data_IF_257260254590
#
_entry.id   IF_257260254590
#
_cell.length_a   1.000
_cell.length_b   1.000
_cell.length_c   1.000
_cell.angle_alpha   90.00
_cell.angle_beta   90.00
_cell.angle_gamma   90.00
#
_symmetry.space_group_name_H-M   'P 1'
#
loop_
_entity.id
_entity.type
_entity.pdbx_description
1 polymer ?
#
# COMPACT_ATOMS: atom_id res chain seq x y z
N UNK A 1 -21.14 -20.74 7.49
CA UNK A 1 -20.58 -20.36 8.22
C UNK A 1 -21.06 -18.81 8.25
N UNK A 2 -21.38 -18.04 8.82
CA UNK A 2 -21.57 -16.14 9.22
C UNK A 2 -20.16 -15.75 8.61
N UNK A 3 -20.48 -14.85 7.60
CA UNK A 3 -19.28 -13.63 7.97
C UNK A 3 -18.43 -12.72 9.03
N UNK A 4 -17.28 -12.58 8.87
CA UNK A 4 -16.65 -12.43 10.04
C UNK A 4 -16.19 -10.92 9.29
N UNK A 5 -16.65 -10.03 9.85
CA UNK A 5 -15.95 -8.58 9.58
C UNK A 5 -14.69 -8.14 9.86
N UNK A 6 -14.08 -7.49 8.83
CA UNK A 6 -12.56 -8.00 8.95
C UNK A 6 -12.51 -6.32 9.32
N UNK A 7 -10.68 -6.32 10.33
CA UNK A 7 -10.51 -5.19 10.55
C UNK A 7 -9.09 -5.03 10.96
N UNK A 8 -8.75 -6.03 9.58
CA UNK A 8 -6.95 -6.73 9.07
C UNK A 8 -6.62 -5.65 7.83
N UNK A 9 -5.24 -5.37 7.99
CA UNK A 9 -4.76 -4.75 7.22
C UNK A 9 -4.59 -5.52 5.50
N UNK A 10 -5.55 -6.02 5.50
CA UNK A 10 -5.75 -6.64 3.81
C UNK A 10 -5.45 -8.14 4.12
N UNK A 11 -6.61 -8.86 3.50
CA UNK A 11 -7.25 -8.16 2.79
C UNK A 11 -8.64 -7.50 3.62
N UNK A 12 -9.14 -6.17 3.29
CA UNK A 12 -9.89 -5.47 3.79
C UNK A 12 -11.62 -6.01 3.40
N UNK A 13 -12.11 -5.76 3.91
CA UNK A 13 -13.46 -5.68 4.01
C UNK A 13 -14.10 -4.92 1.98
N UNK A 14 -15.04 -5.48 1.40
CA UNK A 14 -15.05 -5.11 0.32
C UNK A 14 -16.82 -4.82 0.00
N UNK A 15 -16.97 -3.48 -0.59
CA UNK A 15 -18.44 -3.21 -0.35
C UNK A 15 -18.96 -4.31 -1.05
N UNK A 16 -20.57 -4.46 -1.05
CA UNK A 16 -21.08 -5.32 -1.88
C UNK A 16 -21.26 -4.93 -3.35
N UNK A 17 -21.44 -3.72 -3.69
CA UNK A 17 -21.24 -3.43 -5.12
C UNK A 17 -20.25 -3.52 -5.78
N UNK A 18 -18.84 -3.51 -4.84
CA UNK A 18 -17.61 -3.86 -5.47
C UNK A 18 -17.61 -5.31 -5.74
N UNK A 19 -18.21 -6.69 -4.58
CA UNK A 19 -17.98 -7.59 -5.27
C UNK A 19 -19.18 -8.11 -6.08
N UNK A 20 -20.35 -7.19 -6.30
CA UNK A 20 -21.21 -7.26 -7.04
C UNK A 20 -20.36 -7.14 -8.65
N UNK A 21 -19.68 -6.20 -9.12
CA UNK A 21 -19.45 -6.02 -9.85
C UNK A 21 -17.78 -7.09 -10.10
N UNK A 22 -17.57 -7.88 -9.12
CA UNK A 22 -16.71 -9.18 -9.38
C UNK A 22 -17.48 -9.95 -10.51
N UNK A 23 -18.63 -10.04 -9.99
CA UNK A 23 -19.46 -10.84 -10.71
C UNK A 23 -20.44 -10.53 -12.23
N UNK A 24 -19.88 -9.70 -12.69
CA UNK A 24 -20.27 -9.47 -14.26
C UNK A 24 -19.58 -10.68 -15.25
N UNK A 25 -20.35 -11.12 -16.34
CA UNK A 25 -20.31 -11.91 -17.20
C UNK A 25 -18.72 -11.55 -17.89
N UNK A 26 -18.18 -11.93 -17.96
CA UNK A 26 -16.45 -12.05 -18.95
C UNK A 26 -16.92 -11.45 -20.08
N UNK A 27 -16.17 -10.70 -20.49
CA UNK A 27 -15.58 -10.28 -21.89
C UNK A 27 -14.53 -10.52 -22.71
N UNK A 28 -14.10 -9.89 -24.28
CA UNK A 28 -12.93 -10.08 -24.56
C UNK A 28 -12.46 -8.63 -24.30
N UNK A 29 -10.86 -9.34 -23.84
CA UNK A 29 -10.36 -8.45 -23.04
C UNK A 29 -9.44 -7.28 -24.13
N UNK A 30 -9.82 -8.21 -25.63
CA UNK A 30 -9.03 -6.94 -26.70
C UNK A 30 -10.40 -6.73 -27.65
N UNK A 31 -11.66 -6.77 -26.98
CA UNK A 31 -12.32 -6.14 -27.30
C UNK A 31 -12.39 -4.74 -26.89
N UNK A 32 -13.56 -4.02 -27.58
CA UNK A 32 -14.09 -2.40 -27.04
C UNK A 32 -14.96 -1.97 -25.97
N UNK A 33 -15.52 -3.24 -25.56
CA UNK A 33 -15.84 -3.20 -24.16
C UNK A 33 -15.23 -3.19 -23.09
N UNK A 34 -13.85 -3.97 -23.16
CA UNK A 34 -13.01 -4.20 -22.29
C UNK A 34 -12.10 -2.55 -22.09
N UNK A 35 -11.59 -2.00 -23.19
CA UNK A 35 -10.78 -0.87 -23.51
C UNK A 35 -11.35 0.34 -22.60
N UNK A 36 -13.09 0.68 -22.86
CA UNK A 36 -14.05 1.25 -21.95
C UNK A 36 -13.72 1.01 -20.84
N UNK A 37 -13.96 -0.16 -19.84
CA UNK A 37 -13.84 -0.55 -18.67
C UNK A 37 -12.90 -0.04 -18.12
N UNK A 38 -11.66 -0.33 -18.90
CA UNK A 38 -9.71 -0.13 -18.29
C UNK A 38 -9.69 1.38 -18.53
N UNK A 39 -10.05 1.56 -19.42
CA UNK A 39 -10.11 3.60 -19.48
C UNK A 39 -10.49 4.20 -18.71
N UNK A 40 -11.88 3.60 -18.23
CA UNK A 40 -12.61 4.73 -17.23
C UNK A 40 -11.44 4.61 -16.00
N UNK A 41 -11.24 2.88 -15.52
CA UNK A 41 -10.93 2.30 -14.16
C UNK A 41 -9.42 3.63 -14.28
N UNK A 42 -8.67 3.63 -15.38
CA UNK A 42 -7.41 4.80 -15.52
C UNK A 42 -7.81 5.58 -14.71
N UNK A 43 -8.68 6.29 -15.78
CA UNK A 43 -9.21 7.91 -15.84
C UNK A 43 -9.59 8.02 -13.88
N UNK A 44 -10.23 7.07 -13.51
CA UNK A 44 -10.32 7.25 -11.94
C UNK A 44 -9.23 7.46 -11.32
N UNK A 45 -7.96 6.51 -11.50
CA UNK A 45 -7.05 6.51 -10.99
C UNK A 45 -6.31 7.95 -11.23
N UNK A 46 -5.66 7.99 -12.44
CA UNK A 46 -5.56 9.69 -12.35
C UNK A 46 -6.28 11.17 -11.68
N UNK A 47 -7.21 10.71 -11.35
CA UNK A 47 -8.02 11.53 -9.89
C UNK A 47 -7.57 11.45 -9.14
N UNK A 48 -7.26 10.34 -8.73
CA UNK A 48 -6.66 9.86 -6.88
C UNK A 48 -5.33 10.53 -7.20
N UNK A 49 -4.28 9.78 -8.21
CA UNK A 49 -3.21 10.39 -8.01
C UNK A 49 -3.23 11.75 -8.01
N UNK A 50 -3.79 12.84 -8.61
CA UNK A 50 -4.01 14.30 -8.90
C UNK A 50 -2.45 14.93 -10.08
N UNK A 51 -2.56 13.88 -11.18
CA UNK A 51 -1.50 14.03 -11.75
C UNK A 51 -2.13 13.67 -13.52
N UNK A 52 -1.79 14.22 -14.70
CA UNK A 52 -1.76 13.75 -15.43
C UNK A 52 -0.61 13.08 -16.67
N UNK A 53 0.52 13.42 -15.64
CA UNK A 53 1.55 12.62 -16.20
C UNK A 53 1.99 11.18 -16.11
N UNK A 54 3.12 10.59 -16.43
CA UNK A 54 3.33 9.30 -16.18
C UNK A 54 2.35 8.67 -16.71
N UNK A 55 2.47 7.29 -16.62
CA UNK A 55 1.59 6.14 -16.99
C UNK A 55 0.95 5.54 -15.86
N UNK A 56 -0.39 4.96 -15.66
CA UNK A 56 -1.23 4.53 -15.11
C UNK A 56 -0.82 2.47 -15.64
N UNK A 57 -0.27 1.83 -14.88
CA UNK A 57 -0.07 0.39 -15.27
C UNK A 57 -1.45 -0.61 -14.23
N UNK A 58 -1.66 -1.18 -15.08
CA UNK A 58 -3.02 -2.47 -13.67
C UNK A 58 -2.10 -3.96 -14.19
N UNK A 59 -1.72 -4.31 -13.12
CA UNK A 59 -0.61 -5.57 -12.93
C UNK A 59 -1.86 -6.61 -12.63
N UNK A 60 -1.73 -7.49 -13.21
CA UNK A 60 -2.59 -9.00 -12.82
C UNK A 60 -1.80 -9.67 -11.78
N UNK A 61 -1.51 -9.30 -10.82
CA UNK A 61 -0.81 -10.08 -9.99
C UNK A 61 -0.78 -9.55 -8.39
N UNK A 62 -0.09 -9.74 -7.15
CA UNK A 62 0.03 -9.01 -6.14
C UNK A 62 0.89 -7.71 -6.25
N UNK A 63 0.99 -7.04 -5.31
CA UNK A 63 1.83 -6.15 -4.82
C UNK A 63 3.59 -6.07 -5.01
N UNK A 64 3.88 -7.46 -4.58
CA UNK A 64 5.38 -8.28 -4.67
C UNK A 64 5.00 -7.76 -6.09
N UNK A 65 4.74 -8.67 -6.73
CA UNK A 65 4.75 -8.70 -8.22
C UNK A 65 5.56 -7.31 -8.37
N UNK A 66 4.52 -6.72 -8.76
CA UNK A 66 4.74 -4.88 -8.69
C UNK A 66 6.02 -4.50 -8.41
N UNK A 67 6.41 -4.61 -6.86
CA UNK A 67 8.07 -4.59 -6.22
C UNK A 67 9.01 -5.26 -6.98
N UNK A 68 9.02 -6.48 -7.73
CA UNK A 68 9.75 -6.61 -8.32
C UNK A 68 9.70 -6.41 -9.54
N UNK A 69 8.42 -6.21 -10.39
CA UNK A 69 8.53 -5.36 -11.30
C UNK A 69 9.11 -3.88 -11.14
N UNK A 70 9.20 -2.90 -10.68
CA UNK A 70 10.03 -1.81 -9.73
C UNK A 70 11.64 -2.26 -10.19
N UNK A 71 12.13 -3.34 -10.01
CA UNK A 71 13.39 -3.59 -9.53
C UNK A 71 14.16 -3.77 -10.48
N UNK A 72 13.21 -4.76 -11.61
CA UNK A 72 13.57 -5.03 -12.61
C UNK A 72 13.56 -4.38 -13.72
N UNK A 73 13.31 -3.07 -13.60
CA UNK A 73 12.89 -2.19 -14.57
C UNK A 73 13.36 -1.14 -14.31
N UNK A 74 14.20 -0.95 -13.12
CA UNK A 74 14.95 0.29 -12.65
C UNK A 74 16.15 0.49 -11.88
N UNK A 75 16.45 -0.64 -11.41
CA UNK A 75 17.84 -1.28 -10.84
C UNK A 75 18.81 -2.04 -12.15
N UNK A 76 19.88 -1.09 -12.33
CA UNK A 76 20.88 -1.52 -13.08
C UNK A 76 21.82 -2.03 -12.73
N UNK A 77 22.30 -1.58 -11.49
CA UNK A 77 23.36 -1.67 -10.75
C UNK A 77 23.31 -1.99 -9.58
N UNK A 78 22.51 -0.96 -8.51
CA UNK A 78 22.74 -1.13 -6.90
C UNK A 78 21.44 -0.34 -6.33
N UNK A 79 20.85 -1.23 -5.34
CA UNK A 79 19.47 -0.72 -4.88
C UNK A 79 19.87 -0.20 -3.32
N UNK A 80 19.53 0.52 -2.65
CA UNK A 80 19.83 1.28 -1.42
C UNK A 80 17.78 0.92 -0.98
N UNK A 81 17.85 0.10 -0.37
CA UNK A 81 16.64 -0.61 0.66
C UNK A 81 16.27 -0.09 1.85
N UNK A 82 15.41 0.86 1.39
CA UNK A 82 15.25 1.89 2.69
C UNK A 82 14.47 0.88 3.94
N UNK A 83 14.46 0.16 5.17
CA UNK A 83 14.11 -0.81 5.87
C UNK A 83 13.47 -0.15 7.12
N UNK A 84 12.18 -0.57 7.67
CA UNK A 84 11.86 -0.01 9.04
C UNK A 84 10.64 -1.02 9.27
N UNK A 85 10.90 -1.83 9.16
CA UNK A 85 10.01 -3.15 9.11
C UNK A 85 9.79 -4.45 7.68
N UNK A 86 8.80 -5.84 7.99
CA UNK A 86 8.66 -6.67 7.33
C UNK A 86 8.64 -6.29 5.52
N UNK A 87 7.46 -5.38 5.41
CA UNK A 87 7.47 -5.21 3.81
C UNK A 87 8.55 -4.56 3.44
N UNK A 88 9.22 -3.85 4.04
CA UNK A 88 10.56 -2.39 3.36
C UNK A 88 11.46 -3.69 3.62
N UNK A 89 11.46 -4.75 4.49
CA UNK A 89 12.48 -5.62 4.17
C UNK A 89 12.59 -6.52 3.22
N UNK A 90 11.43 -7.08 2.55
CA UNK A 90 11.17 -7.86 1.54
C UNK A 90 11.41 -7.23 0.29
N UNK A 91 11.68 -5.61 0.02
CA UNK A 91 12.29 -5.31 -1.47
C UNK A 91 13.83 -5.62 -1.49
N UNK A 92 14.65 -5.96 -0.12
CA UNK A 92 16.11 -6.04 -0.28
C UNK A 92 16.10 -7.68 -0.62
N UNK A 93 15.07 -8.10 0.30
CA UNK A 93 15.04 -10.18 -0.53
C UNK A 93 14.68 -10.07 -2.42
N UNK A 94 13.84 -9.45 -2.54
CA UNK A 94 13.46 -9.34 -4.01
C UNK A 94 14.61 -9.00 -4.73
N UNK A 95 15.55 -8.16 -4.90
CA UNK A 95 15.96 -7.39 -4.98
C UNK A 95 17.73 -8.49 -5.44
N UNK A 96 17.68 -9.23 -4.28
CA UNK A 96 18.72 -10.18 -4.22
C UNK A 96 18.47 -11.45 -5.00
N UNK A 97 16.91 -11.75 -4.76
CA UNK A 97 16.89 -13.31 -5.34
C UNK A 97 16.09 -12.75 -6.81
N UNK A 98 16.79 -11.62 -7.69
CA UNK A 98 15.94 -11.00 -9.02
C UNK A 98 18.06 -11.11 -9.39
N UNK A 99 19.21 -11.35 -8.39
CA UNK A 99 20.41 -11.21 -9.08
C UNK A 99 20.89 -9.35 -9.13
N UNK A 100 20.03 -8.49 -8.36
CA UNK A 100 20.64 -7.32 -8.15
C UNK A 100 21.33 -7.12 -7.15
N UNK A 101 22.44 -6.12 -6.99
CA UNK A 101 22.89 -6.05 -5.92
C UNK A 101 22.30 -4.97 -4.58
N UNK A 102 21.87 -5.52 -3.67
CA UNK A 102 21.06 -4.54 -2.90
C UNK A 102 21.87 -4.31 -1.36
N UNK A 103 21.93 -3.39 -0.73
CA UNK A 103 22.39 -2.89 0.74
C UNK A 103 21.35 -2.25 1.19
N UNK A 104 21.22 -2.72 2.79
CA UNK A 104 19.91 -2.46 3.61
C UNK A 104 20.19 -1.24 4.21
N UNK A 105 19.46 0.13 4.06
CA UNK A 105 19.32 0.93 4.97
C UNK A 105 18.44 0.74 6.57
N UNK A 106 18.58 -0.35 7.24
CA UNK A 106 17.91 -0.26 8.16
C UNK A 106 17.84 0.22 9.33
N UNK A 107 16.46 0.14 9.95
CA UNK A 107 16.39 1.67 11.31
C UNK A 107 15.53 0.40 12.22
N UNK A 108 15.44 0.63 13.14
CA UNK A 108 14.63 -0.47 14.00
C UNK A 108 13.15 -0.33 13.98
N UNK A 109 12.22 -1.53 14.05
CA UNK A 109 11.16 -1.79 13.67
C UNK A 109 10.03 -0.64 14.36
N UNK A 110 9.56 0.69 13.79
CA UNK A 110 8.54 1.13 14.30
C UNK A 110 9.28 2.92 14.47
N UNK A 111 10.59 2.53 13.84
CA UNK A 111 11.19 4.40 13.55
C UNK A 111 11.44 4.59 12.09
N UNK A 112 11.18 5.81 11.89
CA UNK A 112 11.30 6.27 10.43
C UNK A 112 12.42 6.23 9.90
N UNK A 113 12.66 5.79 8.65
CA UNK A 113 13.96 6.11 7.45
C UNK A 113 14.46 7.68 7.65
N UNK A 114 15.27 8.12 8.17
CA UNK A 114 16.03 9.45 8.23
C UNK A 114 16.47 10.19 6.78
N UNK A 115 16.09 10.96 6.27
CA UNK A 115 16.21 11.34 5.10
C UNK A 115 17.70 11.99 5.06
N UNK A 116 18.14 12.74 6.17
CA UNK A 116 19.82 12.78 6.42
C UNK A 116 20.68 11.40 6.01
N UNK A 117 20.04 10.54 6.32
CA UNK A 117 20.55 9.29 6.37
C UNK A 117 20.81 8.33 5.22
N UNK A 118 19.75 8.45 4.48
CA UNK A 118 19.39 8.23 3.17
C UNK A 118 20.63 9.70 2.27
N UNK A 119 20.39 10.95 2.47
CA UNK A 119 21.20 11.51 1.56
C UNK A 119 22.84 11.48 1.55
N UNK A 120 22.98 11.18 3.35
CA UNK A 120 24.63 10.55 3.15
C UNK A 120 25.14 8.96 2.21
N UNK A 121 24.19 8.64 2.13
CA UNK A 121 24.08 7.08 1.74
C UNK A 121 24.24 7.27 0.22
N UNK A 122 23.27 8.30 -0.28
CA UNK A 122 23.25 8.51 -1.98
C UNK A 122 24.61 9.24 -2.35
N UNK A 123 24.73 10.13 -1.02
CA UNK A 123 25.83 11.19 -1.69
C UNK A 123 27.44 10.08 -1.79
N UNK A 124 27.17 8.72 -1.47
CA UNK A 124 28.49 7.59 -2.14
C UNK A 124 28.30 7.49 -3.27
N UNK A 125 27.42 7.90 -4.41
CA UNK A 125 27.29 7.27 -5.90
C UNK A 125 27.00 5.84 -6.29
N UNK A 126 27.43 5.10 -5.23
CA UNK A 126 27.35 3.68 -5.18
C UNK A 126 25.44 3.46 -5.63
N UNK A 127 24.68 3.68 -5.54
CA UNK A 127 23.23 3.45 -5.86
C UNK A 127 22.62 3.91 -7.03
N UNK A 128 22.15 3.28 -7.90
CA UNK A 128 20.97 3.96 -9.12
C UNK A 128 19.74 3.74 -8.72
N UNK A 129 19.35 3.10 -8.25
CA UNK A 129 17.81 2.63 -6.98
C UNK A 129 17.62 2.78 -5.91
N UNK A 130 16.77 3.51 -5.06
CA UNK A 130 16.51 3.30 -3.85
C UNK A 130 14.92 3.12 -3.89
N UNK A 131 14.95 2.12 -2.58
CA UNK A 131 13.13 1.65 -2.52
C UNK A 131 12.43 2.33 -1.31
N UNK A 132 11.33 2.61 -1.14
CA UNK A 132 10.61 3.44 0.40
C UNK A 132 9.72 2.48 0.38
N UNK A 133 9.01 1.89 1.40
CA UNK A 133 7.77 1.64 1.72
C UNK A 133 7.07 3.12 2.48
N UNK A 134 6.11 3.90 2.11
CA UNK A 134 6.04 5.00 2.81
C UNK A 134 5.04 4.62 3.85
N UNK A 135 4.37 3.70 4.09
CA UNK A 135 3.76 2.99 4.83
C UNK A 135 3.84 1.32 5.51
N UNK A 136 4.73 1.07 6.75
CA UNK A 136 5.13 -0.10 6.86
C UNK A 136 3.92 -0.39 7.41
N UNK A 137 3.20 -1.13 7.06
CA UNK A 137 1.79 -2.19 7.54
C UNK A 137 2.53 -2.92 9.05
N UNK A 138 3.54 -3.86 9.15
CA UNK A 138 3.67 -4.18 10.43
C UNK A 138 4.47 -3.74 11.15
N UNK A 139 4.53 -2.73 11.34
CA UNK A 139 4.46 -1.47 12.64
C UNK A 139 3.57 -0.30 12.64
N UNK A 140 2.75 -0.40 11.55
CA UNK A 140 2.43 0.89 11.47
C UNK A 140 2.71 2.56 11.88
N UNK A 141 3.81 2.30 10.86
CA UNK A 141 4.46 3.39 10.50
C UNK A 141 4.32 4.19 9.24
N UNK A 142 4.38 5.61 9.47
CA UNK A 142 4.35 6.11 7.78
C UNK A 142 5.39 6.77 8.00
N UNK A 143 6.72 6.64 7.06
CA UNK A 143 7.96 7.66 7.10
C UNK A 143 7.52 8.68 6.27
N UNK A 144 8.93 9.69 6.61
CA UNK A 144 8.41 11.13 6.41
C UNK A 144 8.66 11.16 4.74
N UNK A 145 7.65 10.63 3.95
CA UNK A 145 7.75 10.55 2.20
C UNK A 145 8.35 12.09 1.84
N UNK A 146 7.63 13.27 1.92
CA UNK A 146 7.70 14.03 1.32
C UNK A 146 9.54 14.88 1.51
N UNK A 147 9.76 14.13 3.08
CA UNK A 147 11.15 15.06 3.59
C UNK A 147 11.96 14.21 2.45
N UNK A 148 12.02 12.66 2.62
CA UNK A 148 12.68 11.96 1.51
C UNK A 148 12.62 12.04 -0.17
N UNK A 149 11.20 12.78 -0.12
CA UNK A 149 11.21 13.34 -1.94
C UNK A 149 11.82 14.47 -1.98
N UNK A 150 12.00 15.31 -1.17
CA UNK A 150 13.30 16.45 -1.33
C UNK A 150 14.82 15.94 -1.20
N UNK A 151 15.44 14.78 -0.46
CA UNK A 151 16.39 14.62 -0.35
C UNK A 151 16.51 14.08 -1.57
N UNK A 152 15.51 13.17 -2.28
CA UNK A 152 15.35 12.76 -3.90
C UNK A 152 16.12 13.54 -5.07
N UNK A 153 15.63 14.76 -4.97
CA UNK A 153 15.56 15.88 -6.10
C UNK A 153 17.30 15.99 -6.29
N UNK A 154 18.07 15.49 -5.02
CA UNK A 154 19.58 15.82 -5.51
C UNK A 154 20.21 15.21 -6.17
N UNK A 155 19.28 13.80 -6.43
CA UNK A 155 20.12 12.67 -6.52
C UNK A 155 18.82 12.35 -8.20
N UNK A 156 19.15 13.18 -9.25
CA UNK A 156 18.58 12.68 -10.39
C UNK A 156 18.32 11.13 -11.12
N UNK A 157 19.74 11.11 -11.33
CA UNK A 157 20.21 9.91 -11.96
C UNK A 157 19.69 8.23 -10.89
N UNK A 158 19.34 8.56 -9.93
CA UNK A 158 19.15 7.47 -8.95
C UNK A 158 17.52 7.35 -9.07
N UNK A 159 16.96 5.96 -9.54
CA UNK A 159 15.70 5.60 -9.74
C UNK A 159 14.97 5.92 -8.55
N UNK A 160 13.43 6.32 -7.85
CA UNK A 160 12.75 5.96 -7.02
C UNK A 160 11.63 5.45 -6.96
N UNK A 161 12.01 4.50 -6.19
CA UNK A 161 10.12 3.17 -6.37
C UNK A 161 9.71 3.06 -4.98
N UNK A 162 8.48 3.31 -4.94
CA UNK A 162 7.95 3.97 -3.53
C UNK A 162 6.94 2.77 -3.43
N UNK A 163 6.22 1.94 -2.35
CA UNK A 163 5.22 1.26 -2.19
C UNK A 163 4.48 2.10 -1.25
N UNK A 164 3.05 2.27 -1.85
CA UNK A 164 2.03 2.78 -1.24
C UNK A 164 1.05 1.80 -1.00
N UNK A 165 1.53 0.42 -1.29
CA UNK A 165 0.61 -0.31 -0.64
C UNK A 165 -0.61 0.12 0.08
N UNK A 166 -0.39 -0.04 1.36
CA UNK A 166 -1.22 0.31 2.47
C UNK A 166 -1.47 1.92 2.92
N UNK A 167 -1.17 2.97 1.96
CA UNK A 167 -1.71 4.21 2.24
C UNK A 167 -2.23 4.88 0.78
N UNK A 168 -1.95 4.09 -0.24
CA UNK A 168 -2.53 5.14 -1.83
C UNK A 168 -4.14 4.71 -1.63
N UNK A 169 -4.92 5.58 -1.58
CA UNK A 169 -6.64 5.69 -1.81
C UNK A 169 -7.04 5.79 0.16
N UNK A 170 -5.96 5.80 1.07
CA UNK A 170 -6.29 6.70 2.47
C UNK A 170 -5.26 7.77 2.78
N UNK A 171 -4.35 8.23 1.89
CA UNK A 171 -4.00 9.51 2.02
C UNK A 171 -4.12 9.85 0.90
N UNK A 172 -3.30 11.40 0.46
CA UNK A 172 -3.08 11.62 -0.89
C UNK A 172 -1.69 11.41 -1.04
N UNK A 173 -1.26 11.09 -2.25
CA UNK A 173 -0.51 10.81 -2.86
C UNK A 173 0.04 11.26 -4.17
N UNK A 174 0.46 12.39 -4.75
CA UNK A 174 1.03 12.68 -6.08
C UNK A 174 2.04 12.63 -6.71
N UNK A 175 2.63 11.50 -7.22
CA UNK A 175 3.79 10.97 -7.65
C UNK A 175 4.80 11.81 -8.43
N UNK A 176 3.87 12.80 -9.23
CA UNK A 176 4.38 13.47 -9.82
C UNK A 176 5.29 14.98 -9.15
N UNK A 177 3.83 15.38 -8.27
CA UNK A 177 4.63 16.54 -7.47
C UNK A 177 6.04 16.08 -6.67
N UNK A 178 5.64 14.47 -5.79
CA UNK A 178 7.13 14.46 -5.01
C UNK A 178 8.13 14.03 -5.66
N UNK A 179 8.19 13.90 -7.11
CA UNK A 179 9.31 13.42 -7.89
C UNK A 179 9.35 11.70 -7.70
N UNK A 180 8.23 11.28 -7.38
CA UNK A 180 8.70 9.31 -7.61
C UNK A 180 8.59 9.47 -8.84
N UNK A 181 9.51 7.92 -9.22
CA UNK A 181 9.94 7.41 -10.26
C UNK A 181 8.73 6.35 -10.32
N UNK A 182 8.61 5.71 -9.65
CA UNK A 182 7.65 4.41 -9.56
C UNK A 182 7.12 4.30 -7.92
N UNK A 183 5.61 4.19 -8.32
CA UNK A 183 4.76 4.48 -7.41
C UNK A 183 3.59 2.85 -7.31
N UNK A 184 3.83 1.84 -6.52
CA UNK A 184 2.71 1.18 -6.70
C UNK A 184 1.58 0.79 -5.35
N UNK A 185 0.80 0.18 -5.64
CA UNK A 185 -0.41 0.37 -4.88
C UNK A 185 -1.09 -1.46 -4.94
N UNK A 186 -1.42 -2.18 -3.70
CA UNK A 186 -2.62 -3.26 -3.97
C UNK A 186 -3.77 -2.82 -3.54
N UNK A 187 -5.17 -3.84 -4.51
CA UNK A 187 -6.23 -3.30 -4.35
C UNK A 187 -6.97 -3.79 -2.99
N UNK A 188 -6.39 -4.52 -2.48
CA UNK A 188 -6.74 -5.24 -1.33
C UNK A 188 -6.49 -5.15 -0.27
N UNK A 189 -6.55 -3.51 0.16
CA UNK A 189 -5.68 -2.36 0.76
C UNK A 189 -6.96 -1.15 0.88
N UNK A 190 -6.65 0.20 1.11
CA UNK A 190 -7.51 1.25 1.53
C UNK A 190 -8.33 1.73 -0.23
N UNK A 191 -8.16 0.53 -1.27
CA UNK A 191 -8.79 0.77 -2.15
C UNK A 191 -9.96 0.05 -2.25
N UNK A 192 -9.90 -1.12 -0.92
CA UNK A 192 -11.48 -2.27 -1.16
C UNK A 192 -11.61 -3.04 -1.94
N UNK A 193 -10.78 -4.04 -2.89
CA UNK A 193 -11.37 -4.59 -3.78
C UNK A 193 -10.69 -6.28 -3.24
N UNK A 194 -10.98 -7.23 -3.53
CA UNK A 194 -10.24 -8.23 -3.71
C UNK A 194 -8.95 -8.50 -3.88
N UNK A 195 -7.94 -9.07 -3.39
CA UNK A 195 -6.72 -9.36 -3.41
C UNK A 195 -6.47 -9.79 -5.16
N UNK A 196 -5.38 -9.46 -6.38
CA UNK A 196 -4.88 -10.31 -7.06
C UNK A 196 -4.87 -8.72 -8.26
N UNK A 197 -5.50 -7.59 -8.23
CA UNK A 197 -4.39 -6.39 -8.77
C UNK A 197 -4.12 -5.50 -8.17
N UNK A 198 -2.97 -5.34 -8.98
CA UNK A 198 -1.63 -4.43 -8.75
C UNK A 198 -1.46 -2.90 -9.30
N UNK A 199 -1.75 -1.51 -8.73
CA UNK A 199 -1.70 -0.23 -9.63
C UNK A 199 -0.77 0.14 -9.52
N UNK A 200 0.35 0.43 -10.39
CA UNK A 200 1.42 0.82 -11.00
C UNK A 200 1.22 2.06 -11.73
N UNK A 201 1.83 3.41 -11.27
CA UNK A 201 2.29 4.21 -11.86
C UNK A 201 3.93 4.85 -12.12
N UNK A 202 3.94 5.31 -13.60
CA UNK A 202 5.96 5.12 -13.72
C UNK A 202 5.83 6.41 -14.55
N UNK A 203 6.89 7.69 -14.00
CA UNK A 203 7.07 8.53 -14.62
C UNK A 203 8.08 8.59 -16.07
N UNK A 204 8.13 9.18 -16.55
CA UNK A 204 8.73 9.44 -18.17
C UNK A 204 10.61 9.02 -17.61
N UNK A 205 11.12 9.51 -16.41
CA UNK A 205 11.88 8.83 -16.22
C UNK A 205 12.20 7.20 -15.92
N UNK A 206 11.28 6.75 -15.41
CA UNK A 206 11.64 5.59 -14.79
C UNK A 206 10.99 4.70 -16.41
N UNK A 207 10.63 5.41 -17.35
CA UNK A 207 10.34 4.72 -18.78
C UNK A 207 11.44 4.51 -19.52
N UNK A 208 12.37 5.98 -19.35
CA UNK A 208 13.42 5.79 -20.21
C UNK A 208 14.90 4.69 -19.20
N UNK A 209 14.66 5.04 -17.95
CA UNK A 209 15.17 3.79 -17.14
C UNK A 209 15.31 2.66 -17.58
N UNK A 210 14.32 2.40 -17.66
CA UNK A 210 13.46 1.11 -17.93
C UNK A 210 14.11 0.45 -19.15
N UNK A 211 14.24 1.58 -20.44
CA UNK A 211 14.70 1.38 -21.44
C UNK A 211 16.33 0.54 -21.74
N UNK A 212 17.36 1.40 -20.38
CA UNK A 212 18.34 0.95 -20.39
C UNK A 212 18.79 -0.19 -19.53
N UNK A 213 18.17 -0.72 -18.68
CA UNK A 213 18.05 -2.12 -17.99
C UNK A 213 18.37 -3.29 -18.28
N UNK A 214 18.95 -3.69 -18.39
CA UNK A 214 19.33 -5.28 -18.79
C UNK A 214 18.14 -6.52 -18.25
N UNK A 215 17.72 -7.65 -19.05
CA UNK A 215 17.29 -8.89 -18.18
C UNK A 215 16.25 -8.44 -17.52
N UNK A 216 15.13 -7.53 -18.05
CA UNK A 216 13.98 -6.94 -17.07
C UNK A 216 12.83 -8.79 -16.95
N UNK A 217 12.77 -9.48 -17.65
CA UNK A 217 11.88 -10.38 -17.85
C UNK A 217 11.07 -10.21 -18.90
N UNK A 218 10.15 -10.73 -18.79
CA UNK A 218 8.74 -10.79 -19.75
C UNK A 218 7.30 -10.13 -18.99
N UNK A 219 7.45 -10.29 -18.18
CA UNK A 219 6.01 -10.39 -17.51
C UNK A 219 5.54 -8.90 -16.63
N UNK A 220 6.30 -8.43 -16.57
CA UNK A 220 6.23 -6.92 -15.79
C UNK A 220 7.35 -5.57 -16.48
N UNK A 221 7.92 -6.04 -17.64
CA UNK A 221 8.29 -5.07 -18.54
C UNK A 221 7.50 -3.95 -18.95
N UNK A 222 7.75 -2.72 -18.34
CA UNK A 222 7.34 -1.57 -18.72
C UNK A 222 7.01 -1.34 -20.19
N UNK A 223 7.58 -1.42 -21.14
CA UNK A 223 7.95 -1.79 -22.54
C UNK A 223 6.67 -1.83 -23.06
N UNK A 224 6.52 -3.44 -22.33
CA UNK A 224 5.06 -4.28 -23.26
C UNK A 224 3.65 -3.69 -22.56
N UNK A 225 3.63 -3.55 -21.51
CA UNK A 225 2.66 -2.01 -20.55
C UNK A 225 2.47 -0.99 -21.61
N UNK A 226 3.30 -0.25 -22.02
CA UNK A 226 3.12 0.79 -23.25
C UNK A 226 2.50 0.46 -24.13
N UNK A 227 3.22 -0.50 -24.82
CA UNK A 227 2.88 -0.77 -25.82
C UNK A 227 1.24 -0.93 -26.49
N UNK A 228 1.07 -1.70 -25.14
CA UNK A 228 -0.75 -2.36 -24.84
C UNK A 228 -1.64 -1.27 -24.27
N UNK A 229 -0.95 -0.22 -23.60
CA UNK A 229 -2.16 0.71 -23.24
C UNK A 229 -2.31 2.15 -24.21
N UNK A 230 -1.88 1.98 -25.41
CA UNK A 230 -2.16 2.24 -26.23
C UNK A 230 -2.97 2.34 -26.91
N UNK A 231 -4.37 0.88 -27.01
CA UNK A 231 -4.88 0.58 -27.02
C UNK A 231 -5.98 0.32 -25.94
N UNK A 232 -5.86 0.74 -24.14
CA UNK A 232 -6.35 0.47 -23.84
C UNK A 232 -6.27 -1.21 -22.85
N UNK A 233 -5.34 -1.81 -23.25
CA UNK A 233 -5.07 -3.16 -23.01
C UNK A 233 -4.08 -3.34 -22.14
N UNK A 234 -4.13 -4.53 -21.91
CA UNK A 234 -2.68 -4.95 -20.82
C UNK A 234 -1.74 -5.94 -22.14
N UNK A 235 -0.41 -6.58 -21.82
CA UNK A 235 0.41 -7.47 -22.44
C UNK A 235 -0.30 -9.11 -22.37
N UNK A 236 -0.66 -9.12 -21.04
CA UNK A 236 -0.93 -10.16 -20.59
C UNK A 236 -2.93 -10.60 -20.48
N UNK A 237 -3.28 -11.35 -20.68
CA UNK A 237 -4.68 -11.64 -20.19
C UNK A 237 -4.65 -10.81 -18.57
N UNK A 238 -5.96 -10.23 -18.98
CA UNK A 238 -6.15 -9.34 -17.26
C UNK A 238 -7.34 -10.02 -16.42
N UNK A 239 -7.07 -9.71 -14.99
CA UNK A 239 -7.90 -9.84 -13.84
C UNK A 239 -9.11 -9.41 -14.67
N UNK A 240 -9.85 -9.38 -15.41
CA UNK A 240 -11.36 -8.85 -15.88
C UNK A 240 -12.35 -8.63 -14.44
N UNK A 241 -12.60 -9.31 -13.96
CA UNK A 241 -13.43 -9.14 -12.92
C UNK A 241 -12.80 -7.83 -11.81
N UNK A 242 -11.56 -7.98 -11.84
CA UNK A 242 -11.17 -6.48 -10.51
C UNK A 242 -10.86 -5.29 -11.48
N UNK A 243 -10.64 -5.60 -12.75
CA UNK A 243 -11.10 -3.90 -13.26
C UNK A 243 -12.55 -3.81 -13.79
N UNK A 244 -13.88 -4.23 -14.25
CA UNK A 244 -14.85 -3.92 -13.42
C UNK A 244 -15.20 -3.55 -11.79
N UNK A 245 -14.21 -4.14 -10.76
CA UNK A 245 -14.31 -4.00 -9.28
C UNK A 245 -13.55 -2.02 -9.31
N UNK A 246 -12.53 -2.50 -9.87
CA UNK A 246 -11.98 -0.78 -9.72
C UNK A 246 -12.51 0.07 -10.52
N UNK A 247 -13.30 0.13 -11.45
CA UNK A 247 -14.04 0.71 -12.57
C UNK A 247 -15.27 1.49 -11.20
N UNK A 248 -15.76 0.12 -10.93
CA UNK A 248 -17.03 0.59 -9.51
C UNK A 248 -16.50 1.37 -8.72
N UNK A 249 -15.56 1.04 -8.13
CA UNK A 249 -14.54 1.41 -6.80
C UNK A 249 -14.32 2.80 -6.82
N UNK A 250 -13.79 3.49 -8.59
CA UNK A 250 -12.80 4.43 -8.47
C UNK A 250 -14.24 5.46 -8.29
N UNK A 251 -15.45 5.06 -9.29
CA UNK A 251 -16.42 5.76 -9.09
C UNK A 251 -17.29 5.99 -7.60
N UNK A 252 -17.41 5.08 -7.52
CA UNK A 252 -17.77 5.22 -5.61
C UNK A 252 -16.73 6.37 -4.98
N UNK A 253 -15.39 6.19 -4.61
CA UNK A 253 -14.44 6.90 -4.31
C UNK A 253 -14.44 8.83 -4.31
N UNK A 254 -14.73 8.58 -6.10
CA UNK A 254 -15.13 10.27 -6.68
C UNK A 254 -16.32 10.46 -6.19
N UNK A 255 -17.15 9.78 -5.94
CA UNK A 255 -18.69 10.10 -5.14
C UNK A 255 -18.76 10.55 -3.69
N UNK A 256 -17.50 9.87 -3.12
CA UNK A 256 -17.84 10.17 -1.93
C UNK A 256 -16.78 11.44 -1.52
N UNK A 257 -15.97 12.12 -2.81
CA UNK A 257 -14.59 12.98 -3.04
C UNK A 257 -13.97 12.09 -2.14
N UNK A 258 -12.91 12.53 -2.64
CA UNK A 258 -11.52 12.10 -2.33
C UNK A 258 -11.26 12.74 -1.23
N UNK A 259 -11.57 14.67 -1.27
CA UNK A 259 -11.10 15.26 -0.02
C UNK A 259 -11.96 14.17 1.62
N UNK A 260 -13.16 14.38 1.32
CA UNK A 260 -13.97 13.76 2.35
C UNK A 260 -13.21 12.10 2.62
N UNK A 261 -12.68 10.98 1.73
CA UNK A 261 -12.17 10.01 1.78
C UNK A 261 -10.82 9.83 2.73
N UNK A 262 -9.92 11.18 2.64
CA UNK A 262 -9.08 11.28 2.93
C UNK A 262 -9.22 11.66 4.59
N UNK A 263 -10.24 13.01 4.85
CA UNK A 263 -10.52 13.32 6.11
C UNK A 263 -10.94 12.20 6.80
N UNK A 264 -11.94 11.42 6.69
CA UNK A 264 -12.37 10.15 7.15
C UNK A 264 -11.55 8.90 7.65
N UNK A 265 -10.63 9.19 6.47
CA UNK A 265 -9.19 8.15 7.11
C UNK A 265 -8.50 8.55 8.28
N UNK A 266 -8.33 10.12 8.22
CA UNK A 266 -7.50 10.96 9.39
C UNK A 266 -8.34 10.83 10.50
N UNK A 267 -9.94 10.88 10.04
CA UNK A 267 -10.70 10.88 11.70
C UNK A 267 -10.63 9.80 11.97
N UNK A 268 -10.63 7.96 11.70
CA UNK A 268 -10.38 7.10 12.17
C UNK A 268 -9.30 6.45 13.14
N UNK A 269 -8.25 7.38 12.15
CA UNK A 269 -6.52 7.31 12.68
C UNK A 269 -6.55 7.44 13.99
N UNK A 270 -6.70 9.14 14.71
CA UNK A 270 -7.20 9.63 15.70
C UNK A 270 -7.97 9.26 16.72
N UNK A 271 -8.79 8.54 16.07
CA UNK A 271 -9.90 8.23 16.99
C UNK A 271 -9.22 6.47 17.82
N UNK A 272 -8.74 5.80 16.66
CA UNK A 272 -8.17 4.75 17.02
C UNK A 272 -6.29 4.68 17.64
N UNK A 273 -5.59 5.67 17.32
CA UNK A 273 -5.05 6.00 18.23
C UNK A 273 -5.04 6.98 19.74
N UNK A 274 -5.63 7.42 19.77
CA UNK A 274 -6.27 8.43 21.08
C UNK A 274 -6.31 6.90 21.77
N UNK A 275 -7.48 6.25 21.31
CA UNK A 275 -7.91 4.87 22.36
C UNK A 275 -6.73 4.11 22.64
N UNK A 276 -5.64 3.79 21.44
CA UNK A 276 -4.85 2.84 21.70
C UNK A 276 -3.86 3.26 22.81
N UNK A 277 -3.83 5.01 22.70
CA UNK A 277 -2.66 5.33 24.00
C UNK A 277 -3.50 5.72 25.37
N UNK A 278 -4.79 5.54 25.67
CA UNK A 278 -5.44 5.19 26.70
C UNK A 278 -5.46 3.96 27.51
N UNK A 279 -5.52 2.91 26.60
CA UNK A 279 -5.49 1.86 27.38
C UNK A 279 -4.14 0.70 27.01
N UNK A 280 -3.64 0.87 26.11
CA UNK A 280 -2.31 0.59 25.28
C UNK A 280 -0.85 0.91 25.10
N UNK A 281 -0.21 1.21 24.17
CA UNK A 281 0.55 2.26 23.42
C UNK A 281 1.13 1.62 21.83
N UNK A 282 1.09 2.94 21.58
CA UNK A 282 1.30 2.73 19.67
C UNK A 282 2.44 2.44 19.92
N UNK A 283 2.48 1.22 19.09
CA UNK A 283 4.17 0.84 18.79
C UNK A 283 4.77 1.63 17.83
N UNK A 284 4.53 2.75 16.66
CA UNK A 284 5.67 3.36 16.14
C UNK A 284 6.21 4.33 16.91
N UNK A 285 6.89 5.33 16.43
CA UNK A 285 7.50 6.71 17.02
C UNK A 285 6.56 7.31 16.62
N UNK A 286 6.61 8.16 18.13
CA UNK A 286 5.20 9.58 17.93
C UNK A 286 5.71 10.70 16.50
N UNK A 287 5.06 10.79 15.98
CA UNK A 287 4.44 11.62 14.72
C UNK A 287 4.77 10.87 13.54
N UNK A 288 5.17 9.41 13.27
CA UNK A 288 4.94 8.47 12.13
C UNK A 288 4.12 7.58 12.00
N UNK A 289 2.96 7.91 13.29
CA UNK A 289 1.69 7.26 12.71
C UNK A 289 0.78 6.92 11.50
N UNK A 290 0.66 5.32 11.39
CA UNK A 290 -0.17 5.50 9.76
C UNK A 290 -1.56 5.80 9.86
N UNK A 291 -1.74 6.66 8.88
CA UNK A 291 -3.63 6.83 9.06
C UNK A 291 -4.46 6.22 8.47
N UNK A 292 -3.98 4.50 8.09
CA UNK A 292 -4.94 3.54 7.65
C UNK A 292 -4.55 2.33 8.74
N UNK A 293 -3.68 1.94 8.92
CA UNK A 293 -3.58 1.11 10.38
C UNK A 293 -2.80 1.93 11.13
N UNK A 294 -3.22 1.04 12.60
CA UNK A 294 -3.10 1.15 14.13
C UNK A 294 -2.11 -0.20 14.51
N UNK A 295 -0.97 -0.11 14.65
CA UNK A 295 0.21 -0.90 15.43
C UNK A 295 0.11 -0.76 16.64
N UNK A 296 -0.45 -1.58 17.69
CA UNK A 296 -0.80 -1.26 18.88
C UNK A 296 0.22 -2.29 20.15
N UNK A 297 0.87 -1.82 21.04
CA UNK A 297 1.34 -2.75 21.90
C UNK A 297 0.82 -3.02 22.88
N UNK A 298 0.99 -4.57 22.77
CA UNK A 298 -0.13 -4.64 24.15
C UNK A 298 0.61 -4.75 25.61
N UNK A 299 0.24 -3.66 26.23
CA UNK A 299 1.11 -3.26 27.79
C UNK A 299 0.27 -3.64 28.41
N UNK A 300 -0.57 -4.71 28.39
CA UNK A 300 -1.60 -5.35 29.63
C UNK A 300 -0.98 -6.46 29.78
N UNK A 301 -1.23 -6.76 31.35
CA UNK A 301 -0.65 -7.93 31.63
C UNK A 301 -1.98 -9.17 32.02
N UNK A 302 -3.21 -8.49 31.96
CA UNK A 302 -4.64 -8.99 32.29
C UNK A 302 -4.83 -10.06 30.86
N UNK A 303 -4.67 -9.44 30.06
CA UNK A 303 -4.93 -10.65 28.55
C UNK A 303 -3.75 -10.41 27.51
N UNK A 304 -3.79 -11.39 26.96
CA UNK A 304 -2.84 -11.77 25.76
C UNK A 304 -3.13 -11.02 24.83
N UNK A 305 -2.46 -10.85 23.64
CA UNK A 305 -3.15 -10.70 22.54
C UNK A 305 -3.53 -11.55 21.74
N UNK A 306 -3.56 -12.81 21.72
CA UNK A 306 -4.09 -13.90 21.42
C UNK A 306 -5.26 -14.28 21.83
N UNK A 307 -6.10 -14.08 23.68
CA UNK A 307 -7.16 -13.69 24.04
C UNK A 307 -8.44 -12.78 23.39
N UNK A 308 -6.91 -11.53 23.11
CA UNK A 308 -8.17 -10.22 22.96
C UNK A 308 -8.78 -11.00 21.13
N UNK A 309 -7.64 -11.62 20.61
CA UNK A 309 -8.40 -11.57 19.01
C UNK A 309 -9.40 -13.35 18.94
N UNK A 310 -9.11 -14.27 20.08
CA UNK A 310 -10.28 -14.91 20.40
C UNK A 310 -11.71 -14.47 20.65
N UNK A 311 -11.70 -13.56 21.70
CA UNK A 311 -12.81 -13.20 22.06
C UNK A 311 -13.51 -12.20 21.21
N UNK A 312 -12.70 -11.46 20.11
CA UNK A 312 -13.19 -10.45 19.10
C UNK A 312 -13.69 -11.76 17.75
N UNK A 313 -12.97 -13.05 17.52
CA UNK A 313 -13.45 -13.67 16.88
C UNK A 313 -14.64 -14.42 16.91
N UNK A 314 -15.46 -14.37 18.55
CA UNK A 314 -16.33 -14.93 18.84
C UNK A 314 -17.49 -14.00 18.63
N UNK A 315 -17.63 -12.73 18.78
CA UNK A 315 -18.13 -11.55 18.29
C UNK A 315 -18.24 -11.24 16.61
N UNK A 316 -17.66 -12.23 15.67
CA UNK A 316 -17.73 -12.21 14.42
C UNK A 316 -16.82 -10.86 14.08
N UNK A 317 -15.90 -10.55 14.90
CA UNK A 317 -14.83 -9.79 14.50
C UNK A 317 -13.35 -10.02 14.69
N UNK A 318 -12.83 -9.59 13.52
CA UNK A 318 -11.16 -10.29 13.10
C UNK A 318 -10.20 -8.70 13.21
N UNK A 319 -9.26 -8.92 14.11
CA UNK A 319 -8.11 -7.36 14.05
C UNK A 319 -7.24 -8.61 13.56
N UNK A 320 -5.90 -8.24 13.20
CA UNK A 320 -4.53 -9.06 13.18
C UNK A 320 -3.53 -8.77 14.38
N UNK A 321 -3.06 -10.21 14.71
CA UNK A 321 -1.90 -10.01 15.54
C UNK A 321 -0.86 -9.33 15.30
N UNK A 322 0.21 -9.05 15.95
CA UNK A 322 1.97 -8.09 15.32
C UNK A 322 2.44 -9.48 13.95
N UNK A 323 3.44 -8.67 13.30
CA UNK A 323 3.69 -9.41 12.07
C UNK A 323 5.22 -9.65 12.22
N UNK A 324 5.69 -11.07 12.01
CA UNK A 324 6.92 -11.56 12.10
C UNK A 324 7.16 -11.66 13.69
N UNK A 325 8.48 -11.06 14.03
CA UNK A 325 8.92 -10.77 15.28
C UNK A 325 8.00 -9.92 16.41
N UNK A 326 6.35 -9.16 15.59
CA UNK A 326 6.12 -8.43 16.88
C UNK A 326 5.17 -9.17 17.00
N UNK A 327 4.63 -10.54 16.80
CA UNK A 327 3.92 -11.53 16.93
C UNK A 327 3.30 -12.00 18.66
N UNK A 328 2.42 -11.53 19.05
CA UNK A 328 2.11 -11.95 20.64
C UNK A 328 2.74 -10.55 21.59
N UNK A 329 3.19 -9.77 20.42
CA UNK A 329 3.59 -8.79 21.51
C UNK A 329 2.51 -7.30 21.29
N UNK A 330 2.09 -7.48 19.47
CA UNK A 330 1.44 -5.62 18.96
C UNK A 330 0.14 -6.77 18.22
N UNK A 331 -0.85 -5.96 18.39
CA UNK A 331 -2.35 -6.29 17.28
C UNK A 331 -2.19 -5.24 16.26
N UNK A 332 -2.92 -5.24 15.44
CA UNK A 332 -3.10 -3.92 14.23
C UNK A 332 -4.66 -4.48 14.15
N UNK A 333 -4.70 -3.00 14.00
CA UNK A 333 -6.48 -2.36 13.59
C UNK A 333 -6.13 -1.86 12.21
N UNK A 334 -6.41 -1.98 11.02
CA UNK A 334 -6.69 -1.48 10.18
C UNK A 334 -8.32 -0.73 10.05
N UNK A 335 -7.81 0.29 9.71
CA UNK A 335 -9.23 1.55 9.59
C UNK A 335 -9.21 2.20 8.10
N UNK A 336 -9.37 1.83 7.44
CA UNK A 336 -8.95 1.65 5.67
C UNK A 336 -10.21 1.63 4.92
N UNK A 337 -10.08 2.02 3.46
CA UNK A 337 -10.88 1.40 2.50
C UNK A 337 -12.74 2.25 2.44
N UNK A 338 -13.76 1.15 2.89
CA UNK A 338 -14.86 1.50 3.16
C UNK A 338 -15.50 2.11 4.57
N UNK A 339 -14.30 1.23 5.16
CA UNK A 339 -15.11 1.55 6.66
C UNK A 339 -14.82 2.78 7.63
N UNK A 340 -15.84 3.24 8.20
CA UNK A 340 -16.86 3.93 9.22
C UNK A 340 -16.43 4.56 10.47
N UNK A 341 -16.21 6.16 10.74
CA UNK A 341 -15.80 5.85 12.12
C UNK A 341 -16.87 5.56 13.18
N UNK A 342 -18.27 5.01 12.88
CA UNK A 342 -18.91 4.38 13.44
C UNK A 342 -18.40 2.94 13.53
N UNK A 343 -18.25 2.59 12.61
CA UNK A 343 -17.61 0.84 12.64
C UNK A 343 -16.86 0.63 13.79
N UNK A 344 -15.69 1.54 13.63
CA UNK A 344 -14.68 1.67 14.60
C UNK A 344 -14.63 1.86 15.72
N UNK A 345 -15.63 2.70 16.27
CA UNK A 345 -16.18 3.17 17.34
C UNK A 345 -16.34 1.48 17.91
N UNK A 346 -17.63 0.88 17.30
CA UNK A 346 -17.91 -0.26 18.05
C UNK A 346 -17.40 -1.10 17.81
N UNK A 347 -16.53 -1.80 16.90
CA UNK A 347 -15.14 -2.07 17.58
C UNK A 347 -14.12 -1.95 18.96
N UNK A 348 -13.73 -0.38 18.82
CA UNK A 348 -13.13 -0.36 20.21
C UNK A 348 -13.70 -0.22 21.32
N UNK A 349 -15.46 -0.48 21.44
CA UNK A 349 -16.44 -0.34 22.19
C UNK A 349 -16.53 -2.15 22.72
N UNK A 350 -16.23 -2.96 21.71
CA UNK A 350 -16.13 -4.05 22.40
C UNK A 350 -14.90 -4.65 22.73
N UNK A 351 -13.53 -4.17 22.30
CA UNK A 351 -12.34 -4.26 23.35
C UNK A 351 -12.53 -3.69 24.44
N UNK A 352 -13.20 -2.56 24.66
CA UNK A 352 -13.23 -1.94 26.12
C UNK A 352 -14.03 -3.13 26.89
N UNK A 353 -15.11 -3.65 26.53
CA UNK A 353 -15.83 -4.47 26.81
C UNK A 353 -15.02 -6.05 27.24
N UNK A 354 -13.97 -6.22 26.70
CA UNK A 354 -13.26 -7.35 26.80
C UNK A 354 -12.12 -6.82 27.69
N UNK A 355 -11.74 -5.81 27.88
CA UNK A 355 -10.84 -5.85 28.70
C UNK A 355 -11.16 -4.82 30.45
N UNK A 356 -12.60 -4.91 30.32
CA UNK A 356 -13.11 -4.64 31.62
C UNK A 356 -13.42 -2.91 31.76
N UNK A 357 -13.39 -1.95 31.19
CA UNK A 357 -13.15 -0.94 30.81
C UNK A 357 -14.63 -0.43 30.98
N UNK A 358 -14.75 -0.12 32.53
CA UNK A 358 -16.59 0.40 32.54
C UNK A 358 -16.95 1.65 31.77
N UNK A 359 -18.21 1.85 30.98
CA UNK A 359 -18.47 3.06 30.80
C UNK A 359 -18.65 3.89 31.14
#
# INVERSE_FOLDING_TARGET
>A
MGHKRLWIPGPVEVHPDVLQACAVPMISHRGKDYQKIHSSAKAGLRKLLGTEKGQIYLFTSSSTGAMEGALRNLCAKRVLSCTCGNFSERWHDIALENGKESDKYGVEWGQPNRPEDIDKLLSTGKYDCLTLVSNETSTGLFNPLREICDVMKKYPDVSFAVDAVSSLAGVPINPDELGIDYLLAGTQKAFGLPPGLAVVWASDKAMEKSAKVPAKGHYFDLHQFKKMDEKNETPETPVISLIYALDVQMKRMLAEGLDNRWKRHREMATICQDWANTHFKMFPAKGCWSTTVSCIENTRKDITVKQLYDKLYERDAVISEGYGKLKERTFRIAHMADTQPSDLKQLLGWIDEIIGVKK
#
